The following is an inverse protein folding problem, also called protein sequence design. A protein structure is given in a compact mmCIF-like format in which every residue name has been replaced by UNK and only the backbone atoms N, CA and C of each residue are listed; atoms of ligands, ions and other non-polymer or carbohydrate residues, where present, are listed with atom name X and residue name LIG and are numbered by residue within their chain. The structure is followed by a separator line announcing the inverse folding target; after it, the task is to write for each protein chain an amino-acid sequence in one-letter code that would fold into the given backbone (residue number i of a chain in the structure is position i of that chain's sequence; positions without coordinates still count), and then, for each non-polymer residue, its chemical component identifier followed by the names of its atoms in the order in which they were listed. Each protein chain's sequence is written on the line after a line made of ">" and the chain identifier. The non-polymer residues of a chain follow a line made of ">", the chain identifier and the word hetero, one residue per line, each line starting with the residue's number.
data_IF_199406345826
#
_entry.id   IF_199406345826
#
_cell.length_a   1.000
_cell.length_b   1.000
_cell.length_c   1.000
_cell.angle_alpha   90.00
_cell.angle_beta   90.00
_cell.angle_gamma   90.00
#
_symmetry.space_group_name_H-M   'P 1'
#
loop_
_entity.id
_entity.type
_entity.pdbx_description
1 polymer ?
#
# COMPACT_ATOMS: atom_id res chain seq x y z
N UNK A 1 -33.73 20.84 19.23
CA UNK A 1 -33.80 20.19 17.84
C UNK A 1 -32.12 19.46 18.38
N UNK A 2 -32.42 18.02 17.84
CA UNK A 2 -30.93 17.43 18.41
C UNK A 2 -30.41 17.92 16.91
N UNK A 3 -28.85 18.06 17.43
CA UNK A 3 -27.91 18.12 16.51
C UNK A 3 -27.42 17.13 15.84
N UNK A 4 -27.89 16.77 14.68
CA UNK A 4 -27.36 15.97 13.27
C UNK A 4 -25.79 15.63 13.73
N UNK A 5 -25.38 14.54 14.50
CA UNK A 5 -23.87 14.55 14.52
C UNK A 5 -24.43 13.53 12.93
N UNK A 6 -23.37 14.86 12.16
CA UNK A 6 -22.66 14.68 10.66
C UNK A 6 -21.62 13.70 10.64
N UNK A 7 -22.53 12.30 10.50
CA UNK A 7 -21.62 10.86 10.47
C UNK A 7 -20.16 10.93 9.26
N UNK A 8 -19.00 11.03 9.78
CA UNK A 8 -18.25 11.22 9.12
C UNK A 8 -17.87 10.10 8.05
N UNK A 9 -17.00 10.53 6.75
CA UNK A 9 -17.53 10.14 5.56
C UNK A 9 -16.11 8.93 5.41
N UNK A 10 -16.57 8.07 5.10
CA UNK A 10 -15.51 6.29 5.00
C UNK A 10 -14.79 6.79 4.40
N UNK A 11 -12.86 6.22 5.28
CA UNK A 11 -11.54 6.17 4.25
C UNK A 11 -11.20 4.67 4.33
N UNK A 12 -11.22 4.12 3.30
CA UNK A 12 -10.44 2.67 2.91
C UNK A 12 -9.18 3.29 2.83
N UNK A 13 -8.10 3.16 3.97
CA UNK A 13 -6.85 3.25 3.35
C UNK A 13 -5.78 1.70 3.07
N UNK A 14 -5.00 1.46 2.50
CA UNK A 14 -4.33 0.03 1.54
C UNK A 14 -3.09 0.76 2.08
N UNK A 15 -2.27 -0.19 2.97
CA UNK A 15 -0.57 0.10 3.38
C UNK A 15 -0.17 -1.03 2.83
N UNK A 16 1.09 -1.04 2.40
CA UNK A 16 2.14 -1.95 1.81
C UNK A 16 2.71 -2.63 3.01
N UNK A 17 2.25 -1.99 4.11
CA UNK A 17 3.04 -2.51 5.45
C UNK A 17 2.41 -2.41 6.89
N UNK A 18 2.14 -3.03 7.99
CA UNK A 18 1.64 -3.01 8.76
C UNK A 18 2.42 -1.39 9.50
N UNK A 19 1.40 -0.74 10.30
CA UNK A 19 1.94 0.32 10.43
C UNK A 19 3.39 0.16 11.93
N UNK A 20 3.22 -0.92 12.76
CA UNK A 20 4.04 -0.91 13.31
C UNK A 20 5.49 -2.31 13.29
N UNK A 21 6.30 -2.19 13.73
CA UNK A 21 6.77 -0.45 14.78
C UNK A 21 7.36 0.43 13.74
N UNK A 22 7.55 1.44 14.52
CA UNK A 22 7.76 2.92 13.98
C UNK A 22 9.49 2.92 13.59
N UNK A 23 10.26 1.88 12.88
CA UNK A 23 11.35 1.52 12.58
C UNK A 23 11.48 2.11 11.21
N UNK A 24 10.88 2.75 10.38
CA UNK A 24 10.80 2.79 8.98
C UNK A 24 10.07 4.36 8.42
N UNK A 25 10.55 4.65 7.12
CA UNK A 25 9.54 6.34 7.07
C UNK A 25 8.44 5.93 6.76
N UNK A 26 7.82 5.02 6.00
CA UNK A 26 6.43 4.80 5.20
C UNK A 26 5.38 4.06 6.72
N UNK A 27 5.75 3.75 8.03
CA UNK A 27 5.55 3.20 8.74
C UNK A 27 5.12 4.37 9.75
N UNK A 28 6.17 5.38 9.97
CA UNK A 28 6.35 6.36 10.69
C UNK A 28 5.20 7.41 9.99
N UNK A 29 5.49 7.74 8.62
CA UNK A 29 4.53 8.46 8.30
C UNK A 29 2.80 8.15 8.07
N UNK A 30 2.48 6.70 7.84
CA UNK A 30 1.08 6.30 7.58
C UNK A 30 0.47 6.35 9.20
N UNK A 31 1.17 6.26 10.59
CA UNK A 31 0.76 5.92 11.72
C UNK A 31 0.57 7.43 12.35
N UNK A 32 1.42 8.50 11.43
CA UNK A 32 0.92 10.25 12.00
C UNK A 32 -0.39 10.44 10.91
N UNK A 33 -0.23 10.22 9.67
CA UNK A 33 -1.08 10.17 9.26
C UNK A 33 -2.94 9.75 9.61
N UNK A 34 -3.21 8.32 9.89
CA UNK A 34 -4.08 7.76 10.43
C UNK A 34 -4.33 8.95 11.39
N UNK A 35 -3.57 9.30 12.47
CA UNK A 35 -4.28 10.21 13.77
C UNK A 35 -4.55 11.34 13.03
N UNK A 36 -4.31 11.65 12.20
CA UNK A 36 -4.94 13.00 11.70
C UNK A 36 -6.22 13.17 10.96
N UNK A 37 -6.04 11.63 10.00
CA UNK A 37 -7.30 11.59 9.41
C UNK A 37 -8.65 11.15 9.98
N UNK A 38 -8.07 10.33 11.01
CA UNK A 38 -9.03 9.73 11.78
C UNK A 38 -9.96 10.80 12.84
N UNK A 39 -9.91 12.10 13.45
CA UNK A 39 -10.45 13.28 13.25
C UNK A 39 -11.61 13.24 12.63
N UNK A 40 -11.58 13.16 10.76
CA UNK A 40 -12.12 13.40 10.36
C UNK A 40 -12.74 12.22 9.23
N UNK A 41 -12.55 11.47 9.46
CA UNK A 41 -12.69 10.32 8.60
C UNK A 41 -13.63 8.89 9.48
N UNK A 42 -14.39 8.03 9.17
CA UNK A 42 -14.06 6.70 9.87
C UNK A 42 -13.28 5.42 8.51
N UNK A 43 -12.38 5.25 9.41
CA UNK A 43 -11.01 4.84 8.85
C UNK A 43 -11.37 3.07 8.79
N UNK A 44 -11.45 2.58 7.70
CA UNK A 44 -11.08 1.33 7.26
C UNK A 44 -9.78 1.02 6.59
N UNK A 45 -8.75 -0.03 7.30
CA UNK A 45 -7.44 -0.09 7.37
C UNK A 45 -6.95 -1.27 6.83
N UNK A 46 -6.89 -1.42 5.68
CA UNK A 46 -6.15 -2.49 5.35
C UNK A 46 -4.91 -2.71 4.84
N UNK A 47 -4.06 -3.60 6.06
CA UNK A 47 -2.54 -3.59 5.81
C UNK A 47 -2.06 -4.94 5.12
N UNK A 48 -1.16 -4.86 4.38
CA UNK A 48 -0.56 -5.77 3.78
C UNK A 48 0.73 -6.30 4.57
N UNK A 49 1.08 -7.84 5.11
CA UNK A 49 2.15 -7.76 5.96
C UNK A 49 2.48 -9.74 5.51
N UNK A 50 4.08 -9.32 5.29
CA UNK A 50 4.58 -10.75 5.06
C UNK A 50 4.71 -11.51 7.20
N UNK A 51 4.93 -10.63 7.61
CA UNK A 51 5.28 -11.20 8.87
C UNK A 51 3.58 -11.77 9.61
N UNK A 52 3.41 -11.92 11.03
CA UNK A 52 2.20 -12.18 11.68
C UNK A 52 2.53 -11.05 12.55
N UNK A 53 1.08 -10.39 12.43
CA UNK A 53 0.79 -9.13 13.76
C UNK A 53 0.15 -9.59 14.64
N UNK A 54 0.68 -9.17 15.69
CA UNK A 54 0.30 -9.64 17.22
C UNK A 54 -1.29 -9.11 17.58
N UNK A 55 -1.68 -9.09 18.63
CA UNK A 55 -3.07 -8.92 18.76
C UNK A 55 -2.66 -7.87 19.33
N UNK A 56 -2.08 -7.33 20.42
CA UNK A 56 -0.57 -6.03 21.62
C UNK A 56 -0.52 -5.26 20.14
N UNK A 57 -0.35 -5.99 18.98
CA UNK A 57 0.17 -4.72 17.81
C UNK A 57 -1.19 -4.23 17.52
N UNK A 58 -2.38 -5.18 16.66
CA UNK A 58 -3.31 -4.86 16.16
C UNK A 58 -4.47 -3.98 17.58
N UNK A 59 -4.50 -3.92 18.73
CA UNK A 59 -4.71 -3.15 19.69
C UNK A 59 -3.99 -1.94 20.13
N UNK A 60 -2.90 -1.30 19.20
CA UNK A 60 -2.05 -0.47 19.73
C UNK A 60 -2.62 0.64 18.38
N UNK A 61 -3.31 0.21 17.07
CA UNK A 61 -3.75 0.59 16.04
C UNK A 61 -5.02 1.41 16.29
N UNK A 62 -5.86 0.63 17.29
CA UNK A 62 -7.24 0.70 17.24
C UNK A 62 -7.49 2.08 17.56
N UNK A 63 -6.47 2.71 17.97
CA UNK A 63 -7.26 4.20 18.71
C UNK A 63 -7.03 5.20 17.00
N UNK A 64 -7.03 5.01 15.74
CA UNK A 64 -6.71 5.41 14.62
C UNK A 64 -7.23 5.17 13.29
N UNK A 65 -7.91 4.01 13.76
CA UNK A 65 -8.90 3.44 12.62
C UNK A 65 -10.04 2.83 13.39
N UNK A 66 -11.31 2.76 12.63
CA UNK A 66 -12.31 2.12 13.18
C UNK A 66 -12.36 0.27 13.14
N UNK A 67 -11.75 0.11 11.80
CA UNK A 67 -12.03 -1.25 11.45
C UNK A 67 -10.43 -1.46 10.43
N UNK A 68 -9.87 -2.62 11.29
CA UNK A 68 -8.46 -3.10 10.70
C UNK A 68 -8.68 -4.81 10.17
N UNK A 69 -8.03 -4.54 8.88
CA UNK A 69 -7.90 -5.83 8.19
C UNK A 69 -6.46 -6.26 8.51
N UNK A 70 -5.90 -7.22 8.30
CA UNK A 70 -4.04 -7.67 8.16
C UNK A 70 -4.41 -8.60 7.22
N UNK A 71 -3.88 -8.80 5.65
CA UNK A 71 -4.04 -9.17 4.87
C UNK A 71 -2.23 -10.39 5.12
N UNK A 72 -2.02 -11.56 5.03
CA UNK A 72 -0.66 -12.36 5.01
C UNK A 72 -0.71 -12.47 4.03
N UNK A 73 0.46 -11.66 3.15
CA UNK A 73 1.17 -12.43 2.00
C UNK A 73 2.03 -13.76 2.35
N UNK A 74 2.18 -14.68 1.31
CA UNK A 74 3.23 -15.72 1.47
C UNK A 74 4.15 -15.15 0.32
N UNK A 75 5.61 -15.76 1.67
CA UNK A 75 6.68 -15.46 1.09
C UNK A 75 6.71 -16.31 -0.28
N UNK A 76 6.74 -17.73 -0.12
CA UNK A 76 6.35 -19.12 -0.89
C UNK A 76 5.85 -18.42 -2.81
N UNK A 77 5.22 -17.72 -2.70
CA UNK A 77 3.85 -17.52 -3.87
C UNK A 77 4.82 -16.03 -4.22
N UNK A 78 5.44 -15.47 -3.29
CA UNK A 78 6.59 -13.93 -3.72
C UNK A 78 7.34 -14.33 -4.44
N UNK A 79 7.83 -15.59 -3.92
CA UNK A 79 9.39 -16.36 -3.94
C UNK A 79 9.21 -16.86 -5.61
N UNK A 80 7.84 -17.63 -5.94
CA UNK A 80 7.50 -18.08 -7.32
C UNK A 80 7.29 -17.06 -8.54
N UNK A 81 6.46 -15.61 -7.86
CA UNK A 81 6.20 -14.27 -9.17
C UNK A 81 7.57 -13.96 -9.11
N UNK A 82 8.56 -13.53 -8.22
CA UNK A 82 10.27 -13.14 -8.72
C UNK A 82 10.97 -14.38 -9.39
N UNK A 83 10.55 -15.54 -9.45
CA UNK A 83 11.26 -16.04 -10.80
C UNK A 83 10.62 -15.77 -12.16
N UNK A 84 9.44 -15.71 -11.50
CA UNK A 84 9.31 -14.83 -13.47
C UNK A 84 9.21 -14.04 -13.85
N UNK A 85 9.91 -12.92 -12.59
CA UNK A 85 9.78 -11.24 -13.13
C UNK A 85 10.77 -11.09 -13.72
N UNK A 86 11.55 -11.55 -14.24
CA UNK A 86 12.26 -10.94 -15.49
C UNK A 86 11.44 -10.97 -17.23
N UNK A 87 10.70 -11.80 -17.23
CA UNK A 87 9.50 -12.10 -18.34
C UNK A 87 8.48 -10.76 -18.21
N UNK A 88 8.19 -10.35 -16.69
CA UNK A 88 7.54 -9.40 -16.45
C UNK A 88 8.10 -7.88 -17.25
N UNK A 89 7.01 -6.83 -17.43
CA UNK A 89 7.53 -5.54 -17.21
C UNK A 89 7.01 -4.65 -15.92
N UNK A 90 6.89 -5.46 -15.07
CA UNK A 90 6.61 -4.99 -13.84
C UNK A 90 7.43 -5.02 -12.90
N UNK A 91 7.73 -3.77 -12.30
CA UNK A 91 8.53 -3.59 -11.06
C UNK A 91 8.73 -4.82 -10.29
N UNK A 92 9.87 -5.12 -9.74
CA UNK A 92 9.86 -6.32 -8.67
C UNK A 92 9.31 -6.42 -7.31
N UNK A 93 9.29 -4.93 -6.91
CA UNK A 93 9.15 -4.37 -5.88
C UNK A 93 7.56 -4.60 -5.84
N UNK A 94 6.96 -4.31 -6.60
CA UNK A 94 5.54 -4.20 -7.11
C UNK A 94 5.05 -5.54 -7.33
N UNK A 95 5.74 -6.43 -7.89
CA UNK A 95 5.24 -7.98 -8.22
C UNK A 95 5.65 -8.68 -6.86
N UNK A 96 6.61 -8.31 -5.82
CA UNK A 96 6.70 -9.03 -4.51
C UNK A 96 5.35 -8.85 -3.76
N UNK A 97 4.74 -7.72 -3.76
CA UNK A 97 3.53 -7.04 -3.00
C UNK A 97 2.11 -7.74 -3.61
N UNK A 98 2.33 -7.81 -5.09
CA UNK A 98 1.31 -8.17 -6.10
C UNK A 98 0.68 -9.76 -5.48
N UNK A 99 -0.51 -10.10 -5.13
CA UNK A 99 -1.13 -11.21 -4.95
C UNK A 99 -2.36 -11.36 -5.46
N UNK A 100 -3.10 -11.78 -6.18
CA UNK A 100 -4.09 -11.52 -7.25
C UNK A 100 -5.15 -12.41 -6.37
N UNK A 101 -5.41 -13.74 -5.36
CA UNK A 101 -6.23 -13.66 -4.30
C UNK A 101 -6.47 -12.55 -3.13
N UNK A 102 -5.17 -11.99 -3.00
CA UNK A 102 -5.73 -10.69 -1.38
C UNK A 102 -5.92 -9.74 -2.76
N UNK A 103 -5.63 -8.98 -3.77
CA UNK A 103 -6.85 -7.95 -4.46
C UNK A 103 -8.13 -8.19 -4.53
N UNK A 104 -8.34 -9.86 -4.78
CA UNK A 104 -9.86 -9.86 -4.85
C UNK A 104 -10.76 -9.90 -3.71
N UNK A 105 -9.55 -9.95 -2.38
CA UNK A 105 -10.70 -10.80 -1.20
C UNK A 105 -10.44 -9.19 -0.50
N UNK A 106 -9.58 -8.24 -0.80
CA UNK A 106 -9.39 -6.57 0.09
C UNK A 106 -10.34 -6.26 -1.13
N UNK A 107 -10.74 -6.14 -2.52
CA UNK A 107 -11.73 -5.48 -3.21
C UNK A 107 -13.00 -6.23 -2.96
N UNK A 108 -13.79 -7.17 -2.34
CA UNK A 108 -14.56 -7.22 -2.01
C UNK A 108 -15.22 -6.78 -0.52
N UNK A 109 -14.05 -6.89 0.19
CA UNK A 109 -13.92 -5.96 1.60
C UNK A 109 -14.32 -4.66 1.57
N UNK A 110 -13.58 -3.70 0.40
CA UNK A 110 -14.14 -2.68 0.70
C UNK A 110 -15.23 -2.33 -0.34
N UNK A 111 -15.77 -2.76 -1.13
CA UNK A 111 -17.11 -3.03 -1.59
C UNK A 111 -18.01 -3.13 -0.93
N UNK A 112 -17.89 -3.95 0.23
CA UNK A 112 -18.91 -4.07 0.91
C UNK A 112 -19.03 -3.17 2.52
N UNK A 113 -18.18 -2.25 2.66
CA UNK A 113 -18.02 -1.08 3.43
C UNK A 113 -18.48 -0.27 2.71
N UNK A 114 -18.54 0.41 1.63
CA UNK A 114 -19.46 1.15 0.85
C UNK A 114 -18.20 3.17 1.39
N UNK A 115 -16.96 2.60 1.27
CA UNK A 115 -15.92 3.40 0.97
C UNK A 115 -16.60 5.27 0.18
N UNK A 116 -16.51 6.36 0.73
CA UNK A 116 -16.39 7.31 0.02
C UNK A 116 -15.35 7.61 -0.58
N UNK A 117 -14.11 7.20 -0.23
CA UNK A 117 -12.62 7.67 -0.43
C UNK A 117 -11.90 6.72 -0.49
N UNK A 118 -11.00 6.54 -1.19
CA UNK A 118 -9.28 5.67 -1.37
C UNK A 118 -8.67 5.75 -0.85
N UNK A 119 -7.79 5.57 -0.24
CA UNK A 119 -6.20 6.11 -0.20
C UNK A 119 -5.21 4.93 0.06
N UNK A 120 -4.61 4.79 -1.03
CA UNK A 120 -3.18 3.88 -1.45
C UNK A 120 -1.73 4.61 -1.25
N UNK A 121 -1.45 3.64 0.07
CA UNK A 121 0.23 3.96 0.25
C UNK A 121 1.41 3.22 -0.28
N UNK A 122 2.22 4.45 -1.14
CA UNK A 122 3.17 3.91 -2.19
C UNK A 122 2.51 3.43 -3.08
N UNK A 123 3.34 3.33 -3.87
CA UNK A 123 3.07 2.40 -6.00
C UNK A 123 3.05 0.89 -5.69
N UNK A 124 3.15 0.31 -4.51
CA UNK A 124 3.41 -1.27 -3.78
C UNK A 124 2.00 -1.82 -3.67
N UNK A 125 0.99 -1.06 -3.03
CA UNK A 125 -0.36 -0.92 -3.25
C UNK A 125 -1.40 -0.41 -4.23
N UNK A 126 -0.58 0.13 -5.37
CA UNK A 126 -1.75 0.76 -6.43
C UNK A 126 -2.34 -0.68 -7.14
N UNK A 127 -1.59 -1.64 -7.60
CA UNK A 127 -2.22 -2.75 -7.94
C UNK A 127 -3.58 -3.47 -6.76
N UNK A 128 -4.11 -3.13 -5.67
CA UNK A 128 -5.17 -3.68 -4.83
C UNK A 128 -6.23 -2.09 -5.05
N UNK A 129 -6.13 -1.12 -5.46
CA UNK A 129 -7.07 0.05 -5.72
C UNK A 129 -7.34 0.72 -6.97
N UNK A 130 -6.24 0.67 -8.07
CA UNK A 130 -6.58 0.90 -9.23
C UNK A 130 -7.28 1.31 -9.97
N UNK A 131 -8.54 0.24 -9.78
CA UNK A 131 -9.52 -0.54 -10.75
C UNK A 131 -11.04 -0.10 -10.06
N UNK A 132 -10.50 0.60 -8.87
CA UNK A 132 -12.18 1.29 -8.27
C UNK A 132 -12.44 2.61 -9.00
N UNK A 133 -13.47 2.21 -10.19
CA UNK A 133 -13.45 3.25 -10.91
C UNK A 133 -14.87 3.97 -10.22
N UNK A 134 -15.53 3.32 -9.59
CA UNK A 134 -16.63 4.16 -8.44
C UNK A 134 -16.27 4.54 -7.49
N UNK A 135 -15.09 4.78 -7.02
CA UNK A 135 -14.72 5.46 -5.93
C UNK A 135 -13.64 6.56 -5.63
N UNK A 136 -13.89 8.02 -5.49
CA UNK A 136 -12.68 8.57 -5.32
C UNK A 136 -11.42 7.67 -5.02
N UNK A 137 -10.58 7.83 -5.66
CA UNK A 137 -9.34 7.13 -5.28
C UNK A 137 -7.74 8.05 -5.09
N UNK A 138 -6.94 8.08 -3.89
CA UNK A 138 -5.99 8.98 -3.69
C UNK A 138 -4.67 7.96 -4.45
N UNK A 139 -3.61 8.22 -4.47
CA UNK A 139 -1.88 7.40 -4.51
C UNK A 139 -1.24 8.19 -4.03
N UNK A 140 -0.90 8.20 -2.55
CA UNK A 140 0.36 8.99 -2.13
C UNK A 140 1.95 7.66 -2.15
N UNK A 141 2.28 8.68 -3.72
CA UNK A 141 3.30 8.82 -3.70
C UNK A 141 4.60 9.10 -2.31
N UNK A 142 4.39 8.53 -1.63
CA UNK A 142 5.23 9.00 -0.39
C UNK A 142 7.30 9.04 -1.09
N UNK A 143 7.45 8.18 -1.87
CA UNK A 143 9.05 7.80 -1.93
C UNK A 143 9.10 7.38 -3.79
N UNK A 144 10.22 8.26 -4.40
CA UNK A 144 10.34 8.09 -5.75
C UNK A 144 11.32 6.95 -5.39
N UNK A 145 10.42 4.95 -5.47
CA UNK A 145 11.22 4.17 -5.41
C UNK A 145 12.01 3.74 -5.93
N UNK A 146 12.06 4.70 -7.42
CA UNK A 146 13.42 4.35 -8.27
C UNK A 146 14.60 4.89 -8.10
N UNK A 147 14.68 6.39 -7.46
CA UNK A 147 16.13 6.96 -7.11
C UNK A 147 16.09 6.42 -5.57
N UNK A 148 15.77 5.33 -4.39
CA UNK A 148 16.30 4.13 -3.97
C UNK A 148 16.65 3.28 -4.44
N UNK A 149 16.28 2.64 -5.70
CA UNK A 149 16.96 1.80 -6.00
C UNK A 149 18.42 2.06 -6.83
N UNK A 150 18.12 2.96 -7.42
CA UNK A 150 19.49 3.82 -8.37
C UNK A 150 20.70 3.81 -6.42
N UNK A 151 20.26 4.77 -5.84
CA UNK A 151 21.26 4.72 -4.57
C UNK A 151 21.67 3.32 -4.36
N UNK A 152 20.50 2.11 -4.03
CA UNK A 152 21.57 0.88 -3.60
C UNK A 152 21.70 0.25 -4.42
N UNK A 153 22.26 0.66 -6.09
CA UNK A 153 22.76 -0.01 -7.02
C UNK A 153 23.93 0.41 -6.76
N UNK A 154 24.21 1.83 -6.88
CA UNK A 154 25.74 2.79 -5.96
C UNK A 154 26.45 1.76 -4.91
N UNK A 155 25.87 1.00 -4.10
CA UNK A 155 26.41 0.60 -3.31
C UNK A 155 26.88 -0.70 -3.19
N UNK A 156 26.00 -1.48 -3.96
CA UNK A 156 25.71 -2.89 -4.31
C UNK A 156 27.22 -3.12 -5.06
N UNK A 157 27.16 -4.46 -5.13
CA UNK A 157 28.19 -5.24 -5.31
C UNK A 157 28.24 -5.30 -7.11
N UNK A 158 28.91 -5.57 -7.62
CA UNK A 158 28.98 -5.33 -9.13
C UNK A 158 27.87 -6.48 -9.96
N UNK A 159 27.80 -7.24 -9.54
CA UNK A 159 26.64 -8.72 -9.90
C UNK A 159 25.35 -8.14 -9.72
N UNK A 160 25.18 -7.67 -8.60
CA UNK A 160 23.44 -7.08 -8.29
C UNK A 160 23.66 -5.88 -8.89
N UNK A 161 24.38 -4.91 -9.46
CA UNK A 161 23.99 -3.07 -9.87
C UNK A 161 23.36 -3.53 -10.83
N UNK A 162 23.08 -4.38 -12.31
CA UNK A 162 22.21 -4.49 -13.54
C UNK A 162 21.07 -4.74 -12.83
N UNK A 163 20.52 -5.83 -12.03
CA UNK A 163 19.62 -6.07 -11.09
C UNK A 163 18.81 -4.82 -10.86
N UNK A 164 19.37 -3.87 -10.20
CA UNK A 164 18.80 -2.87 -9.39
C UNK A 164 18.39 -1.47 -10.39
N UNK A 165 19.52 -1.80 -11.47
CA UNK A 165 19.17 -0.25 -11.97
C UNK A 165 17.98 -1.16 -12.99
N UNK A 166 18.18 -2.17 -13.84
CA UNK A 166 16.58 -2.38 -14.21
C UNK A 166 15.29 -2.47 -13.49
N UNK A 167 14.97 -2.79 -12.24
CA UNK A 167 14.28 -2.35 -11.44
C UNK A 167 13.93 -0.69 -11.70
N UNK A 168 15.22 0.20 -11.27
CA UNK A 168 14.83 1.50 -10.88
C UNK A 168 13.79 1.97 -12.54
N UNK A 169 15.09 1.01 -13.53
CA UNK A 169 13.79 1.46 -15.34
C UNK A 169 12.40 1.55 -15.12
N UNK A 170 12.18 -0.02 -14.44
CA UNK A 170 11.02 -0.39 -14.42
C UNK A 170 10.05 0.35 -13.79
N UNK A 171 10.39 0.93 -12.30
CA UNK A 171 10.64 1.86 -11.60
C UNK A 171 9.40 3.16 -11.79
N UNK A 172 10.40 3.86 -12.93
CA UNK A 172 10.25 5.37 -13.47
C UNK A 172 9.11 4.70 -14.55
N UNK A 173 8.92 3.98 -15.02
CA UNK A 173 8.26 3.43 -15.99
C UNK A 173 6.45 3.52 -15.40
N UNK A 174 6.51 2.71 -14.03
CA UNK A 174 5.44 1.86 -13.59
C UNK A 174 5.20 3.40 -12.61
N UNK A 175 5.79 4.42 -12.06
CA UNK A 175 5.40 5.72 -11.55
C UNK A 175 5.11 6.72 -11.80
N UNK A 176 5.47 6.52 -13.61
CA UNK A 176 4.83 7.45 -14.55
C UNK A 176 3.65 7.42 -14.50
N UNK A 177 2.94 5.68 -14.76
CA UNK A 177 2.23 5.42 -15.56
C UNK A 177 0.88 5.50 -13.78
N UNK A 178 1.16 5.52 -13.13
CA UNK A 178 0.19 5.23 -12.20
C UNK A 178 -0.43 6.45 -11.98
N UNK A 179 -0.42 7.66 -12.11
CA UNK A 179 -0.84 9.24 -12.17
C UNK A 179 -2.30 8.74 -12.89
N UNK A 180 -2.34 8.00 -13.77
CA UNK A 180 -3.41 8.16 -14.78
C UNK A 180 -4.50 6.87 -14.35
N UNK A 181 -4.17 6.38 -13.48
CA UNK A 181 -5.38 5.38 -12.48
C UNK A 181 -5.77 6.10 -11.19
N UNK A 182 -5.57 7.31 -10.94
CA UNK A 182 -5.89 7.63 -9.64
C UNK A 182 -6.34 9.11 -9.71
N UNK A 183 -7.50 9.85 -9.23
CA UNK A 183 -7.76 10.93 -9.32
C UNK A 183 -6.91 11.88 -8.82
N UNK A 184 -6.19 11.27 -8.00
CA UNK A 184 -5.02 12.59 -7.02
C UNK A 184 -4.23 11.48 -6.86
N UNK A 185 -3.02 11.82 -6.95
CA UNK A 185 -1.41 11.48 -6.29
C UNK A 185 -0.79 12.67 -5.29
#
# INVERSE_FOLDING_TARGET
>A
MPSSEATKPRLAVVTPRFPLPLNKGDRLRIHHQLAILHRHFDIDLHCLSFRTVSDAERESIMDRCDHLTVYRLSWFWALIRMMWAPLSRRPFQVLLFTEKRLIRDMRQRILRQHPDVLLAQMVRTAEYVKDFDAVPHVLDIMDTLHAGAEREAEKSPFWKRPLLLEEGRRLVRYEHRMPNYFDAC
#
